data_IF_242214397619
#
_entry.id   IF_242214397619
#
_cell.length_a   1.000
_cell.length_b   1.000
_cell.length_c   1.000
_cell.angle_alpha   90.00
_cell.angle_beta   90.00
_cell.angle_gamma   90.00
#
_symmetry.space_group_name_H-M   'P 1'
#
loop_
_entity.id
_entity.type
_entity.pdbx_description
1 polymer ?
#
# COMPACT_ATOMS: atom_id res chain seq x y z
N UNK A 1 -48.85 51.91 10.25
CA UNK A 1 -48.47 50.58 11.05
C UNK A 1 -48.18 49.61 10.05
N UNK A 2 -46.99 49.11 9.44
CA UNK A 2 -46.74 48.29 8.18
C UNK A 2 -46.24 47.22 9.08
N UNK A 3 -47.23 46.25 8.57
CA UNK A 3 -46.54 44.68 9.27
C UNK A 3 -45.45 44.13 7.88
N UNK A 4 -44.44 44.06 8.56
CA UNK A 4 -43.32 43.43 7.25
C UNK A 4 -43.45 41.73 7.44
N UNK A 5 -43.54 41.42 6.43
CA UNK A 5 -43.65 39.77 6.50
C UNK A 5 -42.66 38.91 6.00
N UNK A 6 -42.00 38.31 7.49
CA UNK A 6 -40.52 37.45 6.93
C UNK A 6 -40.83 36.46 6.32
N UNK A 7 -40.11 36.41 4.85
CA UNK A 7 -40.18 35.43 3.64
C UNK A 7 -39.03 34.38 4.40
N UNK A 8 -39.48 33.30 5.10
CA UNK A 8 -38.31 31.86 5.57
C UNK A 8 -37.90 31.09 4.23
N UNK A 9 -36.73 31.64 3.36
CA UNK A 9 -36.19 30.20 2.56
C UNK A 9 -36.01 28.99 3.03
N UNK A 10 -36.79 27.98 3.15
CA UNK A 10 -36.04 26.64 3.03
C UNK A 10 -35.05 26.59 2.26
N UNK A 11 -34.04 26.12 2.68
CA UNK A 11 -33.13 25.95 1.63
C UNK A 11 -32.97 24.35 1.87
N UNK A 12 -33.58 22.93 0.64
CA UNK A 12 -33.02 21.86 1.02
C UNK A 12 -32.00 21.42 0.44
N UNK A 13 -31.05 21.29 1.27
CA UNK A 13 -29.84 20.56 1.10
C UNK A 13 -30.12 19.27 0.06
N UNK A 14 -30.69 18.62 -1.04
CA UNK A 14 -30.62 17.19 -1.44
C UNK A 14 -29.13 16.79 -1.56
N UNK A 15 -29.02 16.39 -0.45
CA UNK A 15 -27.57 15.21 -0.28
C UNK A 15 -27.89 13.99 -1.66
N UNK A 16 -27.29 14.26 -2.66
CA UNK A 16 -26.99 13.28 -3.45
C UNK A 16 -25.90 12.00 -2.71
N UNK A 17 -26.78 10.98 -3.03
CA UNK A 17 -25.91 10.01 -2.46
C UNK A 17 -24.10 9.98 -2.69
N UNK A 18 -23.66 10.08 -2.32
CA UNK A 18 -21.87 10.05 -2.05
C UNK A 18 -21.49 9.06 -2.51
N UNK A 19 -20.98 8.20 -3.80
CA UNK A 19 -20.62 7.44 -4.47
C UNK A 19 -19.56 7.49 -3.33
N UNK A 20 -19.38 6.06 -3.38
CA UNK A 20 -18.61 4.85 -2.80
C UNK A 20 -17.01 5.35 -3.41
N UNK A 21 -16.17 5.62 -2.95
CA UNK A 21 -14.47 5.83 -3.84
C UNK A 21 -14.26 4.30 -4.23
N UNK A 22 -14.75 3.31 -3.86
CA UNK A 22 -14.19 2.26 -4.09
C UNK A 22 -14.62 1.46 -5.02
N UNK A 23 -16.47 2.27 -4.91
CA UNK A 23 -17.40 1.92 -6.31
C UNK A 23 -16.48 2.86 -7.82
N UNK A 24 -16.62 3.90 -7.16
CA UNK A 24 -16.42 4.64 -8.47
C UNK A 24 -14.64 4.29 -9.17
N UNK A 25 -13.77 4.22 -8.39
CA UNK A 25 -12.36 3.49 -8.83
C UNK A 25 -12.71 2.34 -9.79
N UNK A 26 -13.14 1.41 -9.36
CA UNK A 26 -13.99 0.43 -9.88
C UNK A 26 -14.68 -0.08 -11.40
N UNK A 27 -15.63 1.01 -11.49
CA UNK A 27 -16.19 1.33 -12.16
C UNK A 27 -15.53 1.58 -13.48
N UNK A 28 -14.67 2.32 -13.64
CA UNK A 28 -13.73 3.44 -14.99
C UNK A 28 -12.60 1.67 -15.52
N UNK A 29 -12.19 0.79 -14.22
CA UNK A 29 -11.54 -0.28 -14.94
C UNK A 29 -12.19 -1.17 -16.15
N UNK A 30 -11.48 -1.24 -17.07
CA UNK A 30 -11.79 -1.80 -18.29
C UNK A 30 -11.72 -3.48 -17.57
N UNK A 31 -12.79 -4.33 -18.09
CA UNK A 31 -12.37 -5.92 -17.95
C UNK A 31 -11.56 -6.52 -18.87
N UNK A 32 -11.07 -6.13 -19.61
CA UNK A 32 -9.68 -6.48 -20.68
C UNK A 32 -8.34 -5.54 -20.62
N UNK A 33 -7.54 -5.81 -21.58
CA UNK A 33 -7.18 -7.22 -21.00
C UNK A 33 -7.47 -8.14 -20.44
N UNK A 34 -7.27 -9.46 -20.77
CA UNK A 34 -7.57 -10.63 -20.06
C UNK A 34 -5.87 -11.69 -19.96
N UNK A 35 -5.60 -11.82 -19.34
CA UNK A 35 -4.14 -12.71 -18.72
C UNK A 35 -4.17 -13.74 -18.41
N UNK A 36 -3.75 -15.13 -18.00
CA UNK A 36 -3.93 -15.83 -17.58
C UNK A 36 -2.02 -16.28 -17.10
N UNK A 37 -2.12 -16.00 -15.35
CA UNK A 37 -0.89 -16.18 -14.85
C UNK A 37 -1.24 -17.59 -13.89
N UNK A 38 -0.62 -18.80 -13.97
CA UNK A 38 -0.26 -19.56 -12.92
C UNK A 38 -1.89 -20.65 -12.95
N UNK A 39 -2.53 -20.47 -13.99
CA UNK A 39 -3.46 -21.34 -14.26
C UNK A 39 -5.21 -20.07 -14.08
N UNK A 40 -5.16 -18.82 -13.52
CA UNK A 40 -6.09 -17.83 -12.98
C UNK A 40 -5.75 -16.56 -14.09
N UNK A 41 -7.31 -16.77 -14.46
CA UNK A 41 -7.39 -15.43 -15.34
C UNK A 41 -7.75 -13.97 -14.73
N UNK A 42 -6.60 -13.13 -14.77
CA UNK A 42 -7.26 -11.60 -14.19
C UNK A 42 -7.06 -10.76 -15.55
N UNK A 43 -8.47 -9.27 -15.33
CA UNK A 43 -8.19 -8.21 -15.82
C UNK A 43 -8.11 -7.37 -15.03
N UNK A 44 -7.88 -5.51 -15.77
CA UNK A 44 -7.40 -4.49 -14.73
C UNK A 44 -8.61 -4.34 -13.27
N UNK A 45 -9.79 -4.42 -13.91
CA UNK A 45 -10.88 -4.39 -12.86
C UNK A 45 -10.78 -5.75 -12.04
N UNK A 46 -10.42 -7.34 -12.08
CA UNK A 46 -10.86 -8.06 -11.19
C UNK A 46 -9.55 -7.91 -10.50
N UNK A 47 -8.08 -7.01 -11.12
CA UNK A 47 -6.88 -6.55 -9.98
C UNK A 47 -7.79 -5.98 -8.68
N UNK A 48 -7.85 -4.47 -9.55
CA UNK A 48 -8.06 -3.88 -8.84
C UNK A 48 -9.06 -3.82 -7.54
N UNK A 49 -10.36 -4.89 -8.49
CA UNK A 49 -11.16 -5.52 -7.47
C UNK A 49 -11.11 -6.01 -6.29
N UNK A 50 -9.78 -7.20 -6.41
CA UNK A 50 -9.22 -7.96 -5.40
C UNK A 50 -8.38 -7.22 -4.86
N UNK A 51 -7.34 -6.33 -5.33
CA UNK A 51 -6.78 -5.65 -3.96
C UNK A 51 -7.55 -4.47 -2.89
N UNK A 52 -8.63 -3.85 -3.69
CA UNK A 52 -9.28 -2.94 -2.64
C UNK A 52 -10.48 -3.64 -1.91
N UNK A 53 -10.80 -4.97 -2.62
CA UNK A 53 -12.25 -5.13 -1.96
C UNK A 53 -13.16 -4.23 -2.10
N UNK A 54 -14.42 -3.93 -0.60
CA UNK A 54 -15.20 -3.16 -0.45
C UNK A 54 -14.69 -1.88 0.12
N UNK A 55 -15.86 -1.07 0.34
CA UNK A 55 -15.36 -0.02 1.51
C UNK A 55 -15.07 -0.03 2.77
N UNK A 56 -16.26 -1.36 3.33
CA UNK A 56 -15.88 -2.28 4.57
C UNK A 56 -14.62 -2.59 4.47
N UNK A 57 -14.03 -3.94 3.55
CA UNK A 57 -12.82 -4.50 3.66
C UNK A 57 -11.89 -3.32 3.76
N UNK A 58 -11.55 -2.02 3.46
CA UNK A 58 -10.46 -0.89 3.60
C UNK A 58 -10.24 -0.24 5.00
N UNK A 59 -11.64 -0.91 5.65
CA UNK A 59 -11.42 0.39 7.04
C UNK A 59 -11.80 -1.13 8.59
N UNK A 60 -12.15 -2.46 7.93
CA UNK A 60 -12.02 -3.34 9.01
C UNK A 60 -10.69 -4.04 9.19
N UNK A 61 -10.34 -3.65 10.30
CA UNK A 61 -9.03 -4.55 10.54
C UNK A 61 -9.07 -6.05 10.49
N UNK A 62 -7.95 -6.56 9.90
CA UNK A 62 -7.44 -7.72 10.12
C UNK A 62 -6.78 -7.94 11.32
N UNK A 63 -7.01 -9.20 11.48
CA UNK A 63 -6.28 -9.61 13.06
C UNK A 63 -5.02 -9.35 12.94
N UNK A 64 -4.31 -8.71 14.09
CA UNK A 64 -2.97 -8.51 14.32
C UNK A 64 -2.11 -9.06 14.44
N UNK A 65 -0.73 -9.86 13.84
CA UNK A 65 -0.52 -10.84 13.84
C UNK A 65 1.26 -10.65 13.78
N UNK A 66 2.05 -11.41 14.11
CA UNK A 66 3.51 -11.33 13.81
C UNK A 66 3.80 -12.12 12.29
N UNK A 67 4.14 -11.86 11.46
CA UNK A 67 4.40 -12.33 10.35
C UNK A 67 5.64 -13.11 10.27
N UNK A 68 6.86 -12.25 10.37
CA UNK A 68 8.14 -13.07 10.76
C UNK A 68 9.08 -11.80 11.19
N UNK A 69 9.59 -12.91 12.53
CA UNK A 69 11.21 -11.75 13.11
C UNK A 69 10.50 -10.70 13.73
N UNK A 70 10.76 -9.17 13.63
CA UNK A 70 10.37 -8.57 14.65
C UNK A 70 9.07 -7.34 13.10
N UNK A 71 8.54 -8.15 12.14
CA UNK A 71 7.76 -7.58 11.89
C UNK A 71 6.23 -8.17 11.71
N UNK A 72 5.56 -6.96 11.80
CA UNK A 72 3.91 -7.65 12.03
C UNK A 72 2.91 -6.98 11.49
N UNK A 73 2.09 -7.91 11.20
CA UNK A 73 0.70 -7.07 10.14
C UNK A 73 -0.23 -6.32 11.31
N UNK A 74 -0.78 -4.80 11.28
CA UNK A 74 -1.23 -4.16 12.02
C UNK A 74 -2.50 -3.23 10.95
N UNK A 75 -2.44 -3.49 9.98
CA UNK A 75 -3.70 -3.30 8.88
C UNK A 75 -4.96 -3.51 8.42
N UNK A 76 -5.73 -3.50 7.33
CA UNK A 76 -7.21 -3.98 7.06
C UNK A 76 -7.02 -4.96 6.55
N UNK A 77 -8.16 -5.63 6.39
CA UNK A 77 -8.37 -6.67 5.26
C UNK A 77 -7.61 -6.41 3.73
N UNK A 78 -8.00 -5.71 3.30
CA UNK A 78 -7.24 -5.21 1.50
C UNK A 78 -5.95 -3.99 2.30
N UNK A 79 -6.17 -3.26 2.89
CA UNK A 79 -5.16 -1.92 3.10
C UNK A 79 -4.13 -3.16 4.09
N UNK A 80 -2.51 -2.86 3.55
CA UNK A 80 -1.50 -3.16 4.44
C UNK A 80 -0.94 -2.07 5.00
N UNK A 81 -0.85 -2.69 6.65
CA UNK A 81 -0.10 -1.65 7.22
C UNK A 81 1.50 -2.86 8.09
N UNK A 82 2.40 -2.17 7.97
CA UNK A 82 3.35 -3.28 8.79
C UNK A 82 3.67 -2.55 10.06
N UNK A 83 4.17 -3.03 11.22
CA UNK A 83 4.69 -2.54 12.26
C UNK A 83 5.90 -3.30 12.24
N UNK A 84 7.11 -2.77 12.35
CA UNK A 84 8.53 -3.04 12.46
C UNK A 84 9.17 -2.80 14.36
N UNK A 85 9.28 -3.74 15.09
CA UNK A 85 9.23 -3.87 16.38
C UNK A 85 10.67 -3.30 16.60
N UNK A 86 11.47 -2.56 17.19
CA UNK A 86 12.95 -2.84 17.30
C UNK A 86 12.72 -2.49 19.12
N UNK A 87 14.29 -2.24 19.56
CA UNK A 87 14.59 -2.23 21.27
C UNK A 87 14.68 -0.21 21.12
N UNK A 88 14.43 0.77 19.93
CA UNK A 88 14.34 2.02 20.38
C UNK A 88 13.48 2.63 19.90
N UNK A 89 12.51 1.73 19.66
CA UNK A 89 10.63 1.90 18.86
C UNK A 89 10.54 1.57 17.83
N UNK A 90 9.64 1.98 17.50
CA UNK A 90 9.17 1.30 15.95
C UNK A 90 8.75 2.15 14.63
N UNK A 91 8.61 0.87 13.70
CA UNK A 91 8.41 1.61 11.97
C UNK A 91 7.18 1.27 11.78
N UNK A 92 6.72 2.11 11.42
CA UNK A 92 5.22 2.07 10.66
C UNK A 92 5.29 2.25 9.50
N UNK A 93 5.04 1.13 8.55
CA UNK A 93 4.98 1.21 6.98
C UNK A 93 3.09 1.66 6.51
N UNK A 94 2.66 2.36 5.90
CA UNK A 94 1.89 2.65 5.34
C UNK A 94 1.01 2.98 7.04
N UNK A 95 0.52 4.01 6.63
CA UNK A 95 -0.63 4.77 7.87
C UNK A 95 -1.71 4.37 7.05
N UNK A 96 -2.43 3.95 5.63
CA UNK A 96 -3.27 3.83 5.09
C UNK A 96 -4.69 5.25 5.13
N UNK A 97 -5.27 5.46 4.72
CA UNK A 97 -6.98 6.43 5.00
C UNK A 97 -6.69 6.99 6.40
N UNK A 98 -6.66 8.04 6.76
CA UNK A 98 -6.88 9.01 7.91
C UNK A 98 -7.41 7.94 8.85
N UNK A 99 -8.79 7.98 8.61
CA UNK A 99 -9.96 7.14 9.45
C UNK A 99 -9.50 5.81 9.66
N UNK A 100 -8.55 5.26 9.37
CA UNK A 100 -7.66 4.04 9.78
C UNK A 100 -7.05 4.13 10.88
N UNK A 101 -6.03 5.09 11.25
CA UNK A 101 -5.18 5.06 11.83
C UNK A 101 -5.05 5.10 13.46
N UNK A 102 -6.61 5.78 14.05
CA UNK A 102 -7.16 4.58 15.18
C UNK A 102 -7.11 2.99 15.10
N UNK A 103 -7.70 2.20 14.03
CA UNK A 103 -7.91 1.34 14.21
C UNK A 103 -6.23 0.68 14.06
N UNK A 104 -5.31 0.99 13.23
CA UNK A 104 -4.15 0.72 13.69
C UNK A 104 -2.97 0.87 14.74
N UNK A 105 -3.42 2.05 15.38
CA UNK A 105 -2.82 2.44 16.57
C UNK A 105 -4.02 1.09 17.97
N UNK A 106 -5.29 0.55 17.74
CA UNK A 106 -5.27 -0.25 18.64
C UNK A 106 -4.80 -1.87 17.63
N UNK A 107 -4.54 -2.10 16.39
CA UNK A 107 -4.03 -3.41 16.33
C UNK A 107 -2.49 -3.11 16.68
N UNK A 108 -1.80 -2.25 17.04
CA UNK A 108 -0.43 -1.98 17.43
C UNK A 108 -0.77 -2.50 19.12
N UNK A 109 -1.70 -2.10 20.08
CA UNK A 109 -1.74 -2.19 21.16
C UNK A 109 -2.18 -3.70 21.13
N UNK A 110 -3.01 -4.17 20.36
CA UNK A 110 -3.49 -5.59 21.07
C UNK A 110 -1.90 -6.74 20.62
N UNK A 111 -0.92 -6.05 20.02
CA UNK A 111 -0.02 -7.13 19.88
C UNK A 111 0.93 -6.90 21.48
N UNK A 112 0.58 -5.63 21.81
CA UNK A 112 1.51 -5.40 23.22
C UNK A 112 2.75 -4.24 23.31
N UNK A 113 2.62 -3.76 22.28
CA UNK A 113 3.18 -2.68 22.22
C UNK A 113 2.14 -1.04 21.97
N UNK A 114 3.22 0.27 21.76
CA UNK A 114 2.54 1.18 22.03
C UNK A 114 2.42 1.64 21.13
N UNK A 115 1.56 2.43 20.33
CA UNK A 115 1.02 3.35 19.21
C UNK A 115 2.48 4.28 19.33
N UNK A 116 2.25 5.07 20.35
CA UNK A 116 3.73 6.50 20.99
C UNK A 116 4.67 5.59 20.51
N UNK A 117 4.89 4.79 20.46
CA UNK A 117 6.70 4.06 20.64
C UNK A 117 7.16 4.21 19.14
N UNK A 118 6.28 4.42 17.93
CA UNK A 118 6.74 4.63 16.71
C UNK A 118 7.40 5.89 16.34
N UNK A 119 8.97 6.02 16.00
CA UNK A 119 9.70 6.46 15.36
C UNK A 119 10.18 7.02 14.28
N UNK A 120 9.31 6.14 13.39
CA UNK A 120 9.64 6.42 11.83
C UNK A 120 8.17 5.92 11.36
N UNK A 121 7.64 6.98 9.94
CA UNK A 121 6.72 6.48 9.34
C UNK A 121 7.50 6.75 8.02
N UNK A 122 7.27 5.64 7.60
CA UNK A 122 7.45 5.33 5.97
C UNK A 122 5.88 4.84 5.30
N UNK A 123 6.14 5.43 3.99
CA UNK A 123 4.81 4.83 2.90
C UNK A 123 5.40 3.85 1.66
N UNK A 124 4.97 3.12 0.77
CA UNK A 124 5.03 2.87 -0.22
C UNK A 124 4.75 3.46 -1.42
N UNK A 125 3.82 4.56 -1.65
CA UNK A 125 3.86 5.89 -2.53
C UNK A 125 2.44 6.56 -2.33
N UNK A 126 2.37 7.33 -2.95
CA UNK A 126 1.68 8.88 -2.78
C UNK A 126 0.11 8.32 -3.40
N UNK A 127 -0.53 7.85 -2.72
CA UNK A 127 -2.11 7.63 -2.89
C UNK A 127 -2.77 7.16 -1.67
N UNK A 128 -3.95 7.65 -1.16
CA UNK A 128 -4.69 8.10 -0.24
C UNK A 128 -4.44 6.58 1.09
N UNK A 129 -4.97 5.68 -0.13
CA UNK A 129 -5.20 4.27 0.77
C UNK A 129 -3.73 3.95 1.66
N UNK A 130 -3.00 4.89 0.90
CA UNK A 130 -0.96 4.25 1.98
C UNK A 130 -0.76 5.43 2.85
N UNK A 131 -0.92 6.59 2.40
CA UNK A 131 -0.41 7.66 3.41
C UNK A 131 -1.06 8.62 3.54
N UNK A 132 -2.38 8.76 3.50
CA UNK A 132 -3.80 9.64 4.01
C UNK A 132 -3.35 10.19 5.24
N UNK A 133 -3.19 9.05 6.19
CA UNK A 133 -2.96 8.74 7.64
C UNK A 133 -1.88 9.92 8.41
N UNK A 134 -1.14 9.68 7.40
CA UNK A 134 0.45 9.87 7.83
C UNK A 134 0.84 11.43 8.77
N UNK A 135 -0.15 12.31 8.73
CA UNK A 135 -0.16 13.40 9.60
C UNK A 135 -1.14 13.57 10.88
N UNK A 136 -1.78 12.43 10.86
CA UNK A 136 -2.58 11.93 11.97
C UNK A 136 -1.61 11.32 12.81
N UNK A 137 -0.63 10.32 11.92
CA UNK A 137 0.15 9.41 12.63
C UNK A 137 1.25 10.31 13.31
N UNK A 138 1.84 11.08 12.66
CA UNK A 138 2.52 11.93 13.24
C UNK A 138 2.61 13.06 14.45
N UNK A 139 0.96 13.37 14.67
CA UNK A 139 0.47 14.11 15.59
C UNK A 139 0.42 13.22 17.03
N UNK A 140 0.33 11.99 16.47
CA UNK A 140 -0.27 10.68 17.61
C UNK A 140 0.92 10.30 18.24
N UNK A 141 2.05 10.62 17.37
CA UNK A 141 3.10 9.85 17.52
C UNK A 141 4.43 10.50 17.99
N UNK A 142 4.14 11.83 17.28
CA UNK A 142 6.23 12.69 17.00
C UNK A 142 6.91 11.89 15.63
N UNK A 143 6.85 10.54 15.19
CA UNK A 143 7.06 9.70 14.13
C UNK A 143 8.09 11.15 13.16
N UNK A 144 8.75 10.75 12.41
CA UNK A 144 9.82 11.07 11.84
C UNK A 144 9.09 10.88 10.41
N UNK A 145 8.76 11.08 9.17
CA UNK A 145 7.68 11.39 7.93
C UNK A 145 8.81 10.75 6.98
N UNK A 146 8.95 9.85 6.37
CA UNK A 146 10.42 9.87 5.62
C UNK A 146 9.60 9.55 4.06
N UNK A 147 9.77 9.77 2.99
CA UNK A 147 9.03 9.42 1.83
C UNK A 147 10.08 9.86 0.60
N UNK A 148 10.19 8.93 -0.49
CA UNK A 148 10.96 8.60 -1.72
C UNK A 148 10.67 10.21 -2.40
N UNK A 149 11.73 10.99 -2.63
CA UNK A 149 11.61 12.25 -3.12
C UNK A 149 11.26 12.50 -4.53
N UNK A 150 10.67 12.09 -5.70
CA UNK A 150 9.85 11.78 -7.09
C UNK A 150 8.51 11.82 -6.22
N UNK A 151 7.89 11.27 -4.87
CA UNK A 151 6.05 10.86 -4.71
C UNK A 151 6.57 12.07 -4.02
N UNK A 152 7.37 13.38 -3.31
CA UNK A 152 6.92 13.89 -2.56
C UNK A 152 6.01 15.32 -2.91
N UNK A 153 6.05 15.93 -4.46
CA UNK A 153 5.00 16.69 -5.03
C UNK A 153 3.51 16.09 -4.65
N UNK A 154 3.22 14.87 -5.31
CA UNK A 154 1.91 13.71 -5.16
C UNK A 154 1.86 14.35 -3.55
N UNK A 155 2.35 13.98 -2.58
CA UNK A 155 2.07 14.01 -1.06
C UNK A 155 1.43 14.95 -0.92
N UNK A 156 2.18 16.27 -1.18
CA UNK A 156 2.41 17.91 -0.83
C UNK A 156 0.77 17.86 -1.53
N UNK A 157 0.31 17.55 -2.34
CA UNK A 157 -0.82 17.81 -2.80
C UNK A 157 -1.75 17.12 -2.52
N UNK A 158 -1.48 16.29 -1.60
CA UNK A 158 -2.60 15.32 -1.06
C UNK A 158 -2.64 16.49 0.43
N UNK A 159 -3.95 16.40 0.29
CA UNK A 159 -4.00 17.46 1.90
C UNK A 159 -5.51 17.00 3.04
N UNK A 160 -4.73 15.65 3.88
CA UNK A 160 -5.60 14.79 4.33
C UNK A 160 -6.67 15.72 5.80
N UNK A 161 -7.45 15.74 5.56
CA UNK A 161 -8.03 16.59 6.78
C UNK A 161 -8.29 18.04 6.43
N UNK A 162 -7.43 18.40 5.47
CA UNK A 162 -7.09 19.93 5.05
C UNK A 162 -5.79 20.22 5.50
N UNK A 163 -4.43 19.30 5.92
CA UNK A 163 -3.87 19.44 6.65
C UNK A 163 -3.08 19.58 5.55
N UNK A 164 -1.24 20.10 5.52
CA UNK A 164 -0.28 19.37 4.83
C UNK A 164 0.42 18.18 5.30
N UNK A 165 0.53 17.34 4.32
CA UNK A 165 1.20 16.41 4.60
C UNK A 165 2.65 16.15 5.03
N UNK A 166 3.19 15.64 6.28
CA UNK A 166 4.45 16.22 6.86
C UNK A 166 5.47 15.09 5.67
N UNK A 167 6.34 15.87 5.67
CA UNK A 167 7.89 15.27 4.89
C UNK A 167 8.95 16.07 6.12
N UNK A 168 9.47 15.30 6.55
CA UNK A 168 10.51 15.30 7.51
C UNK A 168 11.73 14.82 6.57
N UNK A 169 11.66 13.65 6.10
CA UNK A 169 12.75 13.31 5.17
C UNK A 169 13.00 12.82 3.98
N UNK A 170 13.25 13.57 2.97
CA UNK A 170 13.10 13.02 1.60
C UNK A 170 14.23 11.51 1.38
N UNK A 171 13.74 10.69 0.68
CA UNK A 171 14.87 9.24 0.37
C UNK A 171 15.05 9.68 -1.33
N UNK A 172 16.34 8.50 -1.36
CA UNK A 172 17.01 8.24 -2.50
C UNK A 172 16.81 6.88 -3.09
N UNK A 173 16.48 6.54 -3.77
CA UNK A 173 16.90 4.95 -4.54
C UNK A 173 18.11 4.71 -3.75
N UNK A 174 18.12 3.45 -3.19
CA UNK A 174 19.78 2.86 -2.27
C UNK A 174 19.22 3.19 -1.06
N UNK A 175 18.72 4.45 -0.49
CA UNK A 175 19.11 4.95 0.82
C UNK A 175 18.30 4.09 1.79
N UNK A 176 19.09 3.91 3.13
CA UNK A 176 18.58 3.03 4.14
C UNK A 176 18.46 4.00 5.33
N UNK A 177 17.18 3.05 6.00
CA UNK A 177 16.44 4.07 7.32
C UNK A 177 16.32 2.44 8.39
N UNK A 178 17.39 3.32 9.44
CA UNK A 178 18.06 2.56 10.36
C UNK A 178 17.23 2.70 11.76
N UNK A 179 16.99 2.33 12.73
CA UNK A 179 16.00 2.08 13.80
C UNK A 179 16.03 0.91 14.65
N UNK A 180 17.37 0.72 15.86
CA UNK A 180 17.29 0.01 16.62
C UNK A 180 17.99 -1.34 16.25
N UNK A 181 18.74 -1.59 14.95
CA UNK A 181 19.39 -2.21 14.58
C UNK A 181 18.47 -3.21 13.50
N UNK A 182 17.48 -2.71 13.02
CA UNK A 182 16.90 -3.15 11.94
C UNK A 182 17.00 -2.20 10.42
N UNK A 183 17.30 -2.29 9.90
CA UNK A 183 17.32 -1.36 8.76
C UNK A 183 16.41 -1.85 7.36
N UNK A 184 15.81 -0.73 6.94
CA UNK A 184 15.24 -0.90 5.85
C UNK A 184 15.76 -0.26 4.15
N UNK A 185 16.34 -0.62 3.57
CA UNK A 185 16.41 -0.25 2.41
C UNK A 185 15.13 0.39 1.29
N UNK A 186 15.22 1.41 0.72
CA UNK A 186 14.14 2.54 -0.11
C UNK A 186 14.46 1.63 -1.19
N UNK A 187 13.44 1.04 -2.29
CA UNK A 187 14.21 0.62 -3.49
C UNK A 187 13.08 1.31 -4.60
N UNK A 188 13.76 2.40 -5.52
CA UNK A 188 12.45 2.98 -6.31
C UNK A 188 12.10 2.13 -7.45
N UNK A 189 10.82 1.49 -7.29
CA UNK A 189 10.21 1.07 -8.18
C UNK A 189 9.09 1.77 -9.10
N UNK A 190 9.39 2.64 -9.56
CA UNK A 190 8.27 3.53 -10.15
C UNK A 190 8.06 3.16 -11.34
N UNK A 191 6.55 3.75 -11.65
CA UNK A 191 5.63 3.29 -12.80
C UNK A 191 4.09 3.35 -12.14
N UNK A 192 4.15 3.03 -11.07
CA UNK A 192 2.42 3.04 -10.71
C UNK A 192 2.57 4.56 -10.10
N UNK A 193 3.28 5.20 -9.55
CA UNK A 193 3.63 6.26 -8.96
C UNK A 193 4.88 6.69 -9.38
N UNK A 194 5.72 8.16 -9.04
CA UNK A 194 7.20 8.44 -9.54
C UNK A 194 8.18 7.77 -8.30
N UNK A 195 7.42 8.35 -7.28
CA UNK A 195 7.86 7.62 -6.52
C UNK A 195 8.26 6.22 -5.58
N UNK A 196 7.00 5.49 -6.40
CA UNK A 196 6.68 3.87 -6.03
C UNK A 196 8.12 3.47 -5.17
N UNK A 197 7.94 2.84 -3.88
CA UNK A 197 8.73 2.56 -2.67
C UNK A 197 8.47 0.95 -2.49
N UNK A 198 9.54 0.38 -2.91
CA UNK A 198 9.90 -1.24 -2.79
C UNK A 198 10.52 -1.06 -1.27
N UNK A 199 10.49 -1.81 -0.32
CA UNK A 199 10.72 -1.90 1.06
C UNK A 199 11.53 -3.39 1.02
N UNK A 200 13.29 -3.39 1.29
CA UNK A 200 13.62 -4.47 1.14
C UNK A 200 14.69 -4.50 2.61
N UNK A 201 14.20 -5.87 3.70
CA UNK A 201 15.11 -6.13 5.21
C UNK A 201 15.17 -7.31 5.69
N UNK A 202 16.10 -7.74 6.23
CA UNK A 202 16.33 -8.64 6.83
C UNK A 202 15.09 -9.27 8.13
N UNK A 203 14.56 -10.57 8.22
CA UNK A 203 14.25 -10.32 9.29
C UNK A 203 14.86 -12.07 10.12
N UNK A 204 14.78 -12.22 11.56
CA UNK A 204 15.48 -13.57 11.94
C UNK A 204 14.72 -14.43 12.49
N UNK A 205 14.17 -16.08 12.14
CA UNK A 205 13.39 -16.40 12.81
C UNK A 205 13.96 -17.80 12.86
N UNK A 206 13.76 -18.56 13.93
CA UNK A 206 14.28 -20.12 14.14
C UNK A 206 15.55 -19.96 13.73
N UNK A 207 16.39 -18.64 14.44
CA UNK A 207 18.16 -19.14 14.03
C UNK A 207 18.74 -18.77 12.59
N UNK A 208 17.50 -18.48 11.48
CA UNK A 208 17.89 -18.49 10.33
C UNK A 208 17.61 -16.74 9.99
N UNK A 209 18.32 -16.17 9.00
CA UNK A 209 17.99 -14.80 8.38
C UNK A 209 17.11 -14.82 6.99
N UNK A 210 15.85 -13.95 6.84
CA UNK A 210 15.22 -14.31 5.66
C UNK A 210 15.42 -12.93 4.77
N UNK A 211 15.65 -12.94 3.81
CA UNK A 211 15.43 -11.34 2.60
C UNK A 211 13.78 -11.34 2.84
N UNK A 212 13.16 -9.92 3.41
CA UNK A 212 12.01 -9.82 3.32
C UNK A 212 11.43 -8.48 1.77
N UNK A 213 10.54 -8.50 1.25
CA UNK A 213 10.39 -7.74 -0.17
C UNK A 213 9.02 -7.27 0.59
N UNK A 214 8.75 -6.09 0.97
CA UNK A 214 7.25 -5.18 0.61
C UNK A 214 7.09 -4.62 -0.28
N UNK A 215 6.84 -5.14 -1.28
CA UNK A 215 6.11 -4.43 -2.75
C UNK A 215 5.47 -2.95 -2.47
N UNK A 216 6.04 -2.23 -3.48
CA UNK A 216 4.62 -1.38 -3.87
C UNK A 216 4.47 -1.64 -4.71
N UNK A 217 3.35 -1.16 -4.84
CA UNK A 217 2.06 -1.47 -6.17
C UNK A 217 2.88 -1.63 -7.53
N UNK A 218 2.61 -2.52 -8.44
CA UNK A 218 3.33 -3.03 -9.19
C UNK A 218 1.91 -2.64 -11.07
N UNK A 219 1.57 -1.99 -10.72
CA UNK A 219 -0.01 -2.04 -11.33
C UNK A 219 0.54 -1.09 -12.11
N UNK A 220 0.71 -0.94 -13.54
CA UNK A 220 0.43 0.02 -14.88
C UNK A 220 -0.86 0.70 -14.77
N UNK A 221 -0.87 1.91 -14.84
CA UNK A 221 -2.19 2.73 -15.30
C UNK A 221 -2.52 2.35 -16.98
N UNK A 222 -3.58 2.27 -17.03
CA UNK A 222 -4.42 1.64 -18.54
C UNK A 222 -4.15 2.07 -19.45
N UNK A 223 -3.54 3.50 -19.95
CA UNK A 223 -2.93 3.71 -20.80
C UNK A 223 -1.37 4.69 -20.85
N UNK A 224 -0.39 3.84 -20.17
CA UNK A 224 0.72 4.32 -19.69
C UNK A 224 1.58 5.04 -20.61
N UNK A 225 2.02 5.75 -20.37
CA UNK A 225 3.34 7.27 -21.15
C UNK A 225 4.70 6.55 -21.57
N UNK A 226 5.42 6.82 -22.46
CA UNK A 226 6.49 5.72 -23.12
C UNK A 226 7.62 6.41 -21.98
N UNK A 227 7.33 7.51 -21.19
CA UNK A 227 8.08 7.33 -19.53
C UNK A 227 7.61 5.98 -18.61
N UNK A 228 6.67 6.54 -18.22
CA UNK A 228 5.83 4.89 -17.52
C UNK A 228 6.22 3.58 -17.87
N UNK A 229 5.84 3.93 -19.07
CA UNK A 229 6.70 2.34 -19.81
C UNK A 229 7.96 2.14 -19.76
N UNK A 230 8.72 2.83 -19.71
CA UNK A 230 10.39 2.84 -19.15
C UNK A 230 10.40 2.43 -17.71
N UNK A 231 10.10 3.54 -17.49
CA UNK A 231 9.83 3.21 -15.46
C UNK A 231 9.21 2.06 -15.63
N UNK A 232 8.32 1.60 -15.63
CA UNK A 232 7.61 -0.03 -15.15
C UNK A 232 8.69 -1.42 -15.71
N UNK A 233 8.83 -0.65 -17.13
CA UNK A 233 10.34 -2.13 -17.25
C UNK A 233 11.44 -2.35 -16.76
N UNK A 234 12.03 -1.20 -16.25
CA UNK A 234 13.29 -1.23 -15.21
C UNK A 234 12.88 -1.93 -13.61
N UNK A 235 11.23 -0.98 -13.50
CA UNK A 235 10.57 -1.95 -12.27
C UNK A 235 10.49 -3.52 -12.21
N UNK A 236 10.79 -3.78 -13.58
CA UNK A 236 9.88 -5.66 -13.24
C UNK A 236 11.30 -6.24 -13.11
N UNK A 237 12.48 -5.30 -14.18
CA UNK A 237 13.80 -6.10 -14.16
C UNK A 237 14.46 -5.72 -12.46
N UNK A 238 14.10 -5.07 -11.95
CA UNK A 238 14.65 -4.65 -10.20
C UNK A 238 13.92 -5.73 -9.67
N UNK A 239 12.50 -5.75 -9.52
CA UNK A 239 12.19 -6.14 -8.59
C UNK A 239 12.51 -8.00 -9.00
N UNK A 240 12.43 -8.62 -9.35
CA UNK A 240 13.11 -9.77 -9.86
C UNK A 240 14.30 -9.95 -9.74
N UNK A 241 15.20 -9.14 -9.21
CA UNK A 241 16.40 -9.11 -9.13
C UNK A 241 16.60 -9.40 -7.29
N UNK A 242 15.84 -8.91 -7.08
CA UNK A 242 15.99 -8.37 -5.34
C UNK A 242 15.96 -10.14 -4.37
N UNK A 243 17.13 -10.21 -3.89
CA UNK A 243 17.00 -11.39 -3.30
C UNK A 243 15.65 -11.70 -2.03
N UNK A 244 14.54 -12.48 -1.77
CA UNK A 244 13.32 -12.47 -1.35
C UNK A 244 13.39 -13.98 -0.95
N UNK A 245 12.53 -14.27 0.41
CA UNK A 245 12.30 -15.49 0.82
C UNK A 245 10.51 -15.25 1.58
N UNK A 246 10.40 -13.77 1.63
CA UNK A 246 9.21 -13.10 2.55
C UNK A 246 8.51 -12.18 1.53
N UNK A 247 7.46 -12.68 0.87
CA UNK A 247 7.36 -11.28 -0.18
C UNK A 247 5.99 -10.90 0.62
N UNK A 248 5.87 -9.28 0.89
CA UNK A 248 4.57 -9.09 1.32
C UNK A 248 4.26 -7.56 -0.02
N UNK A 249 2.80 -7.04 0.59
CA UNK A 249 2.86 -5.95 -0.56
C UNK A 249 1.76 -4.91 0.17
N UNK A 250 1.97 -3.92 -0.47
CA UNK A 250 0.85 -2.78 -0.01
C UNK A 250 -0.73 -3.09 -0.14
N UNK A 251 -1.30 -3.96 -0.52
CA UNK A 251 -2.21 -4.67 -0.35
C UNK A 251 -2.21 -6.36 -0.46
N UNK A 252 -2.78 -6.57 1.26
CA UNK A 252 -3.01 -8.18 1.53
C UNK A 252 -3.47 -9.03 0.43
N UNK A 253 -3.95 -9.15 -0.98
CA UNK A 253 -4.01 -10.32 -1.68
C UNK A 253 -2.83 -10.41 -2.89
N UNK A 254 -1.95 -9.38 -2.95
CA UNK A 254 -0.53 -9.18 -3.59
C UNK A 254 0.34 -10.67 -2.86
N UNK A 255 0.27 -10.77 -1.83
CA UNK A 255 0.99 -12.02 -0.95
C UNK A 255 -0.15 -12.89 -0.31
N UNK A 256 -0.94 -12.72 -0.70
CA UNK A 256 -2.02 -14.10 -0.18
C UNK A 256 -2.11 -13.76 1.37
N UNK A 257 -2.72 -13.01 2.33
CA UNK A 257 -2.64 -12.50 3.72
C UNK A 257 -3.81 -13.64 4.18
N UNK A 258 -4.74 -13.83 3.71
CA UNK A 258 -5.65 -14.44 4.54
C UNK A 258 -5.51 -15.79 4.45
N UNK A 259 -5.24 -16.67 3.49
CA UNK A 259 -4.65 -17.74 3.17
C UNK A 259 -3.86 -18.31 3.98
N UNK A 260 -2.49 -17.36 4.32
CA UNK A 260 -1.26 -17.69 5.02
C UNK A 260 -1.55 -17.24 6.32
N UNK A 261 -2.13 -16.41 6.71
CA UNK A 261 -2.69 -16.11 8.17
C UNK A 261 -3.38 -17.54 8.33
N UNK A 262 -4.33 -17.88 7.84
CA UNK A 262 -5.28 -19.07 7.85
C UNK A 262 -4.23 -20.50 7.96
N UNK A 263 -3.09 -20.27 7.49
CA UNK A 263 -2.39 -21.47 7.94
C UNK A 263 -1.53 -21.34 8.90
N UNK A 264 -1.03 -20.24 9.00
CA UNK A 264 -0.21 -19.56 10.22
C UNK A 264 -0.73 -20.12 11.91
N UNK A 265 -2.47 -19.69 11.74
CA UNK A 265 -3.20 -20.22 12.92
C UNK A 265 -3.55 -21.55 13.35
N UNK A 266 -3.07 -23.03 12.14
CA UNK A 266 -3.03 -24.06 12.28
C UNK A 266 -1.77 -24.80 12.97
N UNK A 267 -0.89 -23.90 13.00
CA UNK A 267 0.60 -24.34 13.17
C UNK A 267 1.52 -24.75 12.33
N UNK A 268 2.53 -25.34 12.92
CA UNK A 268 4.07 -25.98 11.59
C UNK A 268 4.87 -24.41 11.07
N UNK A 269 5.49 -24.98 10.22
CA UNK A 269 6.62 -23.83 9.10
C UNK A 269 5.31 -22.63 9.03
N UNK A 270 5.93 -21.52 9.42
CA UNK A 270 5.95 -20.03 8.80
C UNK A 270 5.18 -19.79 7.68
N UNK A 271 4.24 -19.64 7.14
CA UNK A 271 3.63 -20.06 5.61
C UNK A 271 3.91 -18.47 5.10
N UNK A 272 4.60 -18.08 5.58
CA UNK A 272 5.15 -15.88 5.04
C UNK A 272 6.17 -16.49 4.36
N UNK A 273 7.27 -17.37 4.85
CA UNK A 273 8.81 -18.07 4.49
C UNK A 273 8.05 -18.49 2.85
N UNK A 274 8.10 -17.92 1.83
CA UNK A 274 7.24 -18.75 0.60
C UNK A 274 8.25 -18.40 -0.32
N UNK A 275 9.67 -18.30 -1.08
CA UNK A 275 10.56 -18.03 -2.01
C UNK A 275 10.02 -17.75 -3.12
N UNK A 276 9.16 -19.32 -3.67
CA UNK A 276 8.02 -19.41 -4.67
C UNK A 276 7.36 -18.33 -5.03
N UNK A 277 6.32 -17.88 -4.01
CA UNK A 277 5.47 -16.73 -4.11
C UNK A 277 5.96 -15.25 -4.33
N UNK A 278 8.10 -15.11 -4.68
CA UNK A 278 8.02 -13.83 -4.51
C UNK A 278 7.58 -12.99 -5.74
N UNK A 279 7.49 -13.43 -7.02
CA UNK A 279 7.36 -13.11 -8.02
C UNK A 279 6.12 -13.12 -8.87
N UNK A 280 5.32 -13.82 -7.85
CA UNK A 280 4.18 -14.23 -8.68
C UNK A 280 3.16 -12.57 -8.70
N UNK A 281 3.35 -11.61 -8.08
CA UNK A 281 2.63 -10.45 -8.27
C UNK A 281 3.32 -9.46 -9.20
N UNK A 282 4.59 -9.86 -9.42
CA UNK A 282 5.52 -9.27 -10.34
C UNK A 282 5.13 -10.11 -12.05
N UNK A 283 4.84 -11.40 -11.88
CA UNK A 283 4.22 -12.32 -13.08
C UNK A 283 3.20 -11.68 -13.76
N UNK A 284 1.97 -11.60 -12.46
CA UNK A 284 0.83 -11.11 -12.73
C UNK A 284 0.70 -9.50 -13.40
N UNK A 285 1.00 -8.88 -12.75
CA UNK A 285 1.42 -7.20 -13.45
C UNK A 285 1.92 -7.07 -14.58
N UNK A 286 3.43 -7.65 -14.83
CA UNK A 286 4.26 -7.73 -15.87
C UNK A 286 3.16 -8.31 -17.06
N UNK A 287 2.32 -9.40 -17.06
CA UNK A 287 1.78 -9.59 -17.81
C UNK A 287 0.65 -8.94 -18.43
N UNK A 288 0.29 -8.03 -17.60
CA UNK A 288 -1.08 -7.49 -17.67
C UNK A 288 -0.52 -5.97 -18.40
N UNK A 289 0.66 -5.39 -18.07
CA UNK A 289 0.98 -4.47 -18.78
C UNK A 289 1.13 -4.58 -19.78
N UNK A 290 1.89 -5.94 -20.30
CA UNK A 290 2.20 -6.36 -22.12
C UNK A 290 1.66 -6.13 -22.30
N UNK A 291 -0.18 -6.48 -22.14
CA UNK A 291 -1.54 -6.47 -22.50
C UNK A 291 -1.78 -5.45 -23.12
N UNK A 292 -1.59 -4.56 -21.91
CA UNK A 292 -2.50 -3.00 -22.00
C UNK A 292 -1.71 -2.69 -22.84
N UNK A 293 -0.14 -2.44 -22.91
CA UNK A 293 0.43 -2.11 -24.19
C UNK A 293 0.35 -2.83 -25.69
N UNK A 294 -0.31 -3.65 -25.61
CA UNK A 294 -0.19 -4.50 -27.39
C UNK A 294 -1.55 -4.01 -27.47
N UNK A 295 -2.61 -3.98 -26.43
CA UNK A 295 -4.14 -3.14 -26.69
C UNK A 295 -3.93 -1.62 -27.33
N UNK A 296 -3.16 -1.10 -26.63
CA UNK A 296 -2.49 0.55 -27.00
C UNK A 296 -2.37 0.41 -28.30
N UNK A 297 -1.40 -0.22 -28.86
CA UNK A 297 -0.71 -0.65 -29.99
C UNK A 297 -1.50 -0.42 -30.94
N UNK A 298 -2.97 -1.50 -30.66
CA UNK A 298 -3.82 -1.68 -31.79
C UNK A 298 -4.84 -1.16 -31.91
N UNK A 299 -5.26 -0.13 -31.20
CA UNK A 299 -5.97 1.39 -31.00
C UNK A 299 -5.37 2.24 -31.68
N UNK A 300 -4.26 2.30 -31.72
CA UNK A 300 -3.41 3.65 -32.80
C UNK A 300 -2.75 3.32 -33.79
N UNK A 301 -3.06 1.96 -34.47
CA UNK A 301 -3.31 1.80 -36.17
C UNK A 301 -3.89 2.09 -36.58
N UNK A 302 -4.11 2.77 -37.95
CA UNK A 302 -5.30 3.38 -38.65
C UNK A 302 -6.03 1.94 -39.33
#
# INVERSE_FOLDING_TARGET
MSRLKRLTFLVVIVLGPSANPSQAQTAGQPDHPAVTVQGQTYTPRSILARNMGTAEDQTTPFPPHKIIGNIYYVGTRTLSSFLVVTPQGNILINSTYERNVPTIARSVEQLGFKFSDTKILLGTHAHGDHQEGDALVKQMTGAQVMAMAEDVPALQAMKPGGKEHPIDRMLRDGEEVTLGGTTLVARLTAGHTRGCTTWTTKAQEGGRTYDVVIHCSLRSPNAPTPAVIAELNRTFERVRSLPCDVQLGDHPAQYNLQEKYAKLRQGGPNPFIDPASCLREADIQEAMFHALLAEQQKAGQP
#
